data_IF_053245904774
#
_entry.id   IF_053245904774
#
_cell.length_a   1.000
_cell.length_b   1.000
_cell.length_c   1.000
_cell.angle_alpha   90.00
_cell.angle_beta   90.00
_cell.angle_gamma   90.00
#
_symmetry.space_group_name_H-M   'P 1'
#
loop_
_entity.id
_entity.type
_entity.pdbx_description
1 polymer ?
#
# COMPACT_ATOMS: atom_id res chain seq x y z
N UNK A 1 -16.20 16.07 1.96
CA UNK A 1 -15.81 15.18 1.18
C UNK A 1 -15.25 13.89 2.05
N UNK A 2 -16.05 12.79 1.52
CA UNK A 2 -15.62 11.57 2.55
C UNK A 2 -14.37 10.88 2.23
N UNK A 3 -13.97 11.09 3.31
CA UNK A 3 -12.43 10.62 3.52
C UNK A 3 -12.51 9.60 4.64
N UNK A 4 -11.41 8.65 4.00
CA UNK A 4 -11.24 7.21 5.08
C UNK A 4 -10.02 7.06 5.25
N UNK A 5 -9.44 6.82 6.34
CA UNK A 5 -8.10 6.61 6.68
C UNK A 5 -7.91 5.18 7.24
N UNK A 6 -6.94 4.40 6.99
CA UNK A 6 -6.87 2.92 7.51
C UNK A 6 -5.18 3.05 8.29
N UNK A 7 -4.39 2.28 8.71
CA UNK A 7 -3.24 1.66 8.96
C UNK A 7 -2.95 0.52 9.08
N UNK A 8 -2.40 -0.08 8.15
CA UNK A 8 -1.36 -1.87 8.62
C UNK A 8 -0.11 -1.45 8.93
N UNK A 9 -0.05 -2.52 10.18
CA UNK A 9 0.61 -2.55 11.16
C UNK A 9 1.61 -3.34 10.45
N UNK A 10 2.96 -3.13 10.69
CA UNK A 10 4.04 -4.01 9.94
C UNK A 10 5.11 -3.08 8.83
N UNK A 11 6.16 -3.96 8.96
CA UNK A 11 7.05 -3.49 7.41
C UNK A 11 5.93 -3.24 5.92
N UNK A 12 6.68 -1.92 5.87
CA UNK A 12 5.87 -1.85 4.25
C UNK A 12 6.58 -2.68 3.10
N UNK A 13 5.27 -3.28 2.60
CA UNK A 13 5.66 -4.66 1.81
C UNK A 13 5.16 -4.31 0.35
N UNK A 14 5.76 -4.60 -1.00
CA UNK A 14 5.34 -4.27 -2.34
C UNK A 14 5.24 -5.23 -2.79
N UNK A 15 4.41 -5.03 -4.23
CA UNK A 15 3.60 -6.21 -5.21
C UNK A 15 5.04 -6.84 -5.70
N UNK A 16 5.13 -8.08 -5.46
CA UNK A 16 6.08 -8.65 -6.36
C UNK A 16 5.42 -9.20 -7.67
N UNK A 17 6.37 -9.70 -8.28
CA UNK A 17 6.30 -10.16 -9.54
C UNK A 17 5.40 -11.58 -9.68
N UNK A 18 4.49 -11.70 -10.55
CA UNK A 18 3.79 -13.01 -10.32
C UNK A 18 4.96 -13.96 -10.72
N UNK A 19 4.60 -15.09 -10.25
CA UNK A 19 5.54 -16.35 -10.08
C UNK A 19 4.45 -17.50 -11.30
N UNK A 20 5.46 -18.30 -11.75
CA UNK A 20 4.91 -19.59 -12.42
C UNK A 20 5.47 -20.89 -12.29
N UNK A 21 4.15 -21.47 -12.04
CA UNK A 21 4.47 -23.26 -11.68
C UNK A 21 4.09 -24.03 -13.29
N UNK A 22 4.41 -25.30 -12.91
CA UNK A 22 4.33 -25.72 -14.43
C UNK A 22 3.09 -26.92 -13.85
N UNK A 23 2.02 -26.98 -14.45
CA UNK A 23 0.74 -27.80 -14.14
C UNK A 23 0.23 -28.36 -15.44
N UNK A 24 1.14 -29.78 -15.77
CA UNK A 24 1.08 -30.68 -16.74
C UNK A 24 2.45 -29.79 -17.90
N UNK A 25 1.93 -29.67 -18.82
CA UNK A 25 2.74 -28.95 -19.95
C UNK A 25 2.47 -27.20 -19.87
N UNK A 26 1.55 -26.63 -19.04
CA UNK A 26 1.24 -25.72 -19.05
C UNK A 26 2.43 -24.65 -18.27
N UNK A 27 2.38 -23.35 -18.44
CA UNK A 27 2.47 -22.34 -16.88
C UNK A 27 1.24 -21.91 -16.23
N UNK A 28 1.06 -22.05 -15.14
CA UNK A 28 0.50 -21.15 -15.01
C UNK A 28 1.06 -19.90 -13.64
N UNK A 29 0.60 -18.92 -13.99
CA UNK A 29 0.56 -17.51 -12.56
C UNK A 29 0.39 -17.84 -11.40
N UNK A 30 0.47 -17.72 -10.37
CA UNK A 30 0.18 -17.36 -9.34
C UNK A 30 1.13 -16.47 -8.27
N UNK A 31 0.13 -16.02 -7.45
CA UNK A 31 0.45 -15.18 -6.45
C UNK A 31 1.30 -15.43 -5.28
N UNK A 32 2.65 -15.05 -4.72
CA UNK A 32 3.37 -15.87 -3.93
C UNK A 32 2.47 -15.38 -2.84
N UNK A 33 2.90 -16.73 -1.72
CA UNK A 33 2.07 -16.67 -0.55
C UNK A 33 2.34 -15.29 0.63
N UNK A 34 3.58 -14.80 0.45
CA UNK A 34 3.70 -13.34 1.11
C UNK A 34 2.74 -12.38 0.70
N UNK A 35 2.53 -12.31 -0.56
CA UNK A 35 2.21 -10.82 -1.59
C UNK A 35 0.35 -11.35 -1.23
N UNK A 36 0.12 -12.69 -1.16
CA UNK A 36 -1.38 -12.76 -0.86
C UNK A 36 -1.83 -12.62 0.68
N UNK A 37 -0.76 -12.81 1.28
CA UNK A 37 -1.07 -12.95 2.91
C UNK A 37 -0.98 -11.69 3.46
N UNK A 38 -0.12 -10.90 2.91
CA UNK A 38 -0.03 -9.06 2.91
C UNK A 38 -1.49 -8.27 2.36
N UNK A 39 -1.86 -8.85 1.32
CA UNK A 39 -3.02 -8.02 0.74
C UNK A 39 -4.66 -8.49 1.68
N UNK A 40 -4.18 -9.68 1.99
CA UNK A 40 -5.76 -9.73 2.71
C UNK A 40 -5.38 -9.23 4.35
N UNK A 41 -4.07 -9.11 4.59
CA UNK A 41 -4.15 -7.88 5.77
C UNK A 41 -4.37 -6.50 5.20
N UNK A 42 -4.09 -6.34 4.40
CA UNK A 42 -4.98 -4.67 3.58
C UNK A 42 -6.35 -4.76 3.62
N UNK A 43 -6.86 -5.61 3.00
CA UNK A 43 -8.44 -5.63 3.33
C UNK A 43 -8.70 -6.20 4.75
N UNK A 44 -8.16 -7.08 5.80
CA UNK A 44 -8.72 -7.04 7.28
C UNK A 44 -8.74 -5.77 7.51
N UNK A 45 -7.39 -5.06 7.58
CA UNK A 45 -7.89 -3.51 8.48
C UNK A 45 -8.65 -2.17 7.56
N UNK A 46 -8.78 -2.50 6.51
CA UNK A 46 -10.11 -1.63 5.66
C UNK A 46 -10.95 -1.73 6.35
N UNK A 47 -11.65 -3.14 6.51
CA UNK A 47 -12.70 -3.37 7.13
C UNK A 47 -12.79 -2.76 8.06
N UNK A 48 -11.89 -3.61 8.73
CA UNK A 48 -12.03 -3.09 10.44
C UNK A 48 -12.15 -1.52 10.44
N UNK A 49 -11.28 -0.85 9.94
CA UNK A 49 -11.02 0.91 9.83
C UNK A 49 -11.83 1.35 9.18
N UNK A 50 -12.54 0.95 7.96
CA UNK A 50 -13.34 1.59 7.32
C UNK A 50 -15.16 1.27 7.46
N UNK A 51 -14.87 0.74 8.03
CA UNK A 51 -16.36 -0.45 7.89
C UNK A 51 -16.66 -0.69 6.33
N UNK A 52 -16.49 -1.39 5.82
CA UNK A 52 -15.90 -1.64 4.21
C UNK A 52 -16.75 -0.30 3.03
N UNK A 53 -16.38 0.75 3.46
CA UNK A 53 -16.55 1.98 2.68
C UNK A 53 -16.44 1.57 1.41
N UNK A 54 -17.49 1.83 0.32
CA UNK A 54 -16.89 1.44 -1.02
C UNK A 54 -17.82 2.59 -1.76
N UNK A 55 -16.44 2.96 -2.38
CA UNK A 55 -16.88 4.13 -3.40
C UNK A 55 -17.40 4.04 -4.36
N UNK A 56 -18.30 4.81 -5.29
CA UNK A 56 -18.89 4.45 -6.93
C UNK A 56 -18.36 4.38 -7.72
N UNK A 57 -18.52 3.69 -8.52
CA UNK A 57 -17.79 3.41 -9.88
C UNK A 57 -17.50 4.84 -10.77
N UNK A 58 -18.37 5.29 -10.53
CA UNK A 58 -18.27 6.96 -11.17
C UNK A 58 -17.31 7.44 -10.44
N UNK A 59 -17.33 7.38 -8.86
CA UNK A 59 -16.34 8.65 -8.32
C UNK A 59 -14.66 8.22 -8.96
N UNK A 60 -14.37 9.49 -8.59
CA UNK A 60 -12.94 10.11 -9.45
C UNK A 60 -12.65 10.21 -7.73
N UNK A 61 -11.29 9.43 -7.73
CA UNK A 61 -10.41 9.15 -6.30
C UNK A 61 -8.92 9.78 -5.83
N UNK A 62 -9.23 9.99 -5.01
CA UNK A 62 -7.41 10.15 -4.51
C UNK A 62 -7.05 9.26 -3.44
N UNK A 63 -6.00 8.86 -3.57
CA UNK A 63 -5.12 8.05 -2.47
C UNK A 63 -3.43 8.49 -2.28
N UNK A 64 -3.55 8.55 -1.35
CA UNK A 64 -2.30 8.86 -0.43
C UNK A 64 -1.72 7.62 0.19
N UNK A 65 -0.59 7.29 0.47
CA UNK A 65 -0.02 6.20 0.98
C UNK A 65 1.11 6.66 1.89
N UNK A 66 1.56 6.42 3.03
CA UNK A 66 2.26 6.86 3.74
C UNK A 66 2.86 5.63 3.91
N UNK A 67 4.28 5.25 3.64
CA UNK A 67 4.65 3.97 4.60
C UNK A 67 6.27 4.13 4.79
N UNK A 68 6.14 3.48 6.21
CA UNK A 68 6.95 3.78 7.36
C UNK A 68 8.24 2.78 7.74
N UNK A 69 9.16 2.84 7.08
CA UNK A 69 9.92 1.51 7.06
C UNK A 69 10.91 1.81 8.45
N UNK A 70 10.92 0.87 9.09
CA UNK A 70 12.00 0.81 10.70
C UNK A 70 13.40 0.88 10.14
N UNK A 71 13.67 1.81 11.34
CA UNK A 71 15.29 2.09 10.82
C UNK A 71 15.97 1.18 11.22
N UNK A 72 17.13 0.46 10.92
CA UNK A 72 18.20 -0.87 11.22
C UNK A 72 18.57 -0.27 12.26
N UNK A 73 18.63 -1.59 12.93
CA UNK A 73 19.12 -1.97 14.67
C UNK A 73 20.60 -1.38 14.38
N UNK A 74 21.36 -1.56 13.52
CA UNK A 74 22.84 -1.12 13.19
C UNK A 74 22.78 0.61 13.33
N UNK A 75 22.03 1.23 12.89
CA UNK A 75 22.11 2.83 12.68
C UNK A 75 22.72 3.33 13.93
N UNK A 76 23.71 4.42 13.83
CA UNK A 76 24.11 4.90 14.81
C UNK A 76 23.11 5.91 15.09
N UNK A 77 23.28 6.69 16.57
CA UNK A 77 22.32 7.61 17.10
C UNK A 77 21.78 8.83 16.25
N UNK A 78 23.18 9.34 15.54
CA UNK A 78 23.12 11.16 14.92
C UNK A 78 22.31 10.39 13.51
N UNK A 79 22.60 9.53 12.75
CA UNK A 79 21.74 8.64 11.64
C UNK A 79 20.35 8.40 11.72
N UNK A 80 19.94 8.20 12.79
CA UNK A 80 18.98 7.73 13.32
C UNK A 80 17.91 8.66 13.82
N UNK A 81 18.67 10.27 14.29
CA UNK A 81 17.46 11.16 14.13
C UNK A 81 17.71 11.78 13.09
N UNK A 82 18.51 11.70 11.92
CA UNK A 82 18.57 12.28 10.75
C UNK A 82 17.36 11.84 9.70
N UNK A 83 17.22 10.50 9.87
CA UNK A 83 16.29 9.84 9.30
C UNK A 83 15.17 10.06 9.90
N UNK A 84 14.41 10.31 11.65
CA UNK A 84 13.51 10.85 11.95
C UNK A 84 13.15 12.11 11.71
N UNK A 85 14.23 12.80 11.43
CA UNK A 85 13.73 13.94 10.86
C UNK A 85 13.59 14.37 9.64
N UNK A 86 13.87 13.41 8.73
CA UNK A 86 13.32 13.07 7.31
C UNK A 86 14.30 14.23 6.74
N UNK A 87 15.89 13.97 7.00
CA UNK A 87 16.77 14.31 6.14
C UNK A 87 17.06 13.29 5.02
N UNK A 88 17.14 12.40 5.96
CA UNK A 88 17.07 10.71 5.13
C UNK A 88 16.47 9.78 5.28
N UNK A 89 15.80 9.38 3.90
CA UNK A 89 14.72 8.91 3.40
C UNK A 89 15.19 7.34 3.10
N UNK A 90 14.28 5.99 2.92
CA UNK A 90 14.31 4.58 2.57
C UNK A 90 14.39 4.45 1.30
N UNK A 91 15.02 4.78 0.48
CA UNK A 91 15.73 4.67 -0.67
C UNK A 91 16.11 2.97 -1.07
N UNK A 92 15.37 2.20 -0.63
CA UNK A 92 15.67 0.83 -0.59
C UNK A 92 14.07 0.50 -1.18
N UNK A 93 14.14 -0.96 -1.65
CA UNK A 93 12.44 -1.66 -1.54
C UNK A 93 12.26 -1.38 -0.41
N UNK A 94 10.87 -1.77 -0.69
CA UNK A 94 10.01 -1.87 -2.04
C UNK A 94 9.94 -0.49 -2.22
N UNK A 95 9.95 -0.56 -4.12
CA UNK A 95 9.35 0.55 -4.79
C UNK A 95 8.42 1.15 -4.55
N UNK A 96 8.44 2.35 -4.84
CA UNK A 96 7.07 3.16 -4.45
C UNK A 96 5.76 2.69 -5.34
N UNK A 97 6.08 2.32 -6.60
CA UNK A 97 5.03 2.08 -7.80
C UNK A 97 4.73 0.55 -6.95
N UNK A 98 5.43 -0.09 -6.86
CA UNK A 98 5.05 -1.80 -5.79
C UNK A 98 4.51 -1.29 -4.38
N UNK A 99 4.77 -0.57 -3.90
CA UNK A 99 3.92 -0.44 -2.48
C UNK A 99 2.54 0.36 -2.86
N UNK A 100 2.17 1.05 -4.59
CA UNK A 100 1.03 1.92 -4.62
C UNK A 100 0.28 0.51 -5.38
N UNK A 101 0.91 -0.15 -6.52
CA UNK A 101 0.36 -1.33 -7.24
C UNK A 101 -0.42 -2.60 -5.69
N UNK A 102 0.41 -2.60 -4.65
CA UNK A 102 -0.20 -3.77 -3.88
C UNK A 102 -1.50 -3.53 -2.99
N UNK A 103 -1.63 -1.98 -2.67
CA UNK A 103 -2.39 -1.53 -1.87
C UNK A 103 -3.87 -1.46 -2.93
N UNK A 104 -3.39 -1.33 -4.31
CA UNK A 104 -4.74 -1.09 -5.46
C UNK A 104 -5.21 -2.05 -5.43
N UNK A 105 -4.14 -3.67 -5.50
CA UNK A 105 -4.55 -5.07 -6.19
C UNK A 105 -5.45 -5.36 -4.81
N UNK A 106 -4.84 -4.85 -3.54
CA UNK A 106 -5.87 -5.40 -2.54
C UNK A 106 -7.04 -5.03 -2.19
N UNK A 107 -7.51 -3.76 -2.15
CA UNK A 107 -8.64 -3.00 -2.59
C UNK A 107 -9.50 -2.78 -4.08
N UNK A 108 -9.15 -3.08 -4.87
CA UNK A 108 -9.68 -3.47 -6.44
C UNK A 108 -11.07 -4.38 -5.78
N UNK A 109 -12.45 -3.60 -6.02
CA UNK A 109 -13.68 -4.81 -6.18
C UNK A 109 -13.80 -4.95 -4.21
N UNK A 110 -13.11 -4.01 -3.33
CA UNK A 110 -13.61 -3.73 -1.95
C UNK A 110 -13.75 -2.20 -1.39
N UNK A 111 -12.62 -1.53 -1.63
CA UNK A 111 -12.88 0.01 -1.97
C UNK A 111 -13.48 0.75 -2.70
N UNK A 112 -13.39 0.19 -3.73
CA UNK A 112 -13.78 0.83 -5.38
C UNK A 112 -13.88 -0.29 -6.05
N UNK A 113 -14.70 -0.12 -7.59
CA UNK A 113 -14.65 -0.81 -7.91
C UNK A 113 -13.28 -1.35 -9.13
N UNK A 114 -12.46 0.14 -9.52
CA UNK A 114 -11.52 -0.46 -10.03
C UNK A 114 -10.15 0.55 -10.07
N UNK A 115 -9.02 0.53 -9.93
CA UNK A 115 -8.05 1.48 -9.50
C UNK A 115 -7.60 2.33 -10.70
N UNK A 116 -8.30 2.31 -11.75
CA UNK A 116 -8.61 3.45 -12.66
C UNK A 116 -9.29 4.10 -12.83
N UNK A 117 -10.24 4.20 -11.36
CA UNK A 117 -10.64 5.45 -10.37
C UNK A 117 -10.03 6.06 -9.81
N UNK A 118 -8.75 6.41 -9.77
CA UNK A 118 -7.82 6.56 -8.85
C UNK A 118 -7.01 7.89 -9.96
N UNK A 119 -7.07 9.03 -9.57
CA UNK A 119 -6.94 10.14 -10.72
C UNK A 119 -5.78 10.89 -9.99
N UNK A 120 -5.46 10.90 -8.86
CA UNK A 120 -4.82 11.79 -7.99
C UNK A 120 -4.01 10.91 -7.29
N UNK A 121 -2.73 10.27 -7.16
CA UNK A 121 -2.29 9.03 -6.16
C UNK A 121 -0.83 9.22 -5.36
N UNK A 122 -0.34 9.19 -4.98
CA UNK A 122 0.65 9.69 -4.19
C UNK A 122 1.07 8.42 -2.96
N UNK A 123 2.64 7.85 -3.25
CA UNK A 123 2.99 7.08 -2.21
C UNK A 123 4.35 8.18 -2.01
N UNK A 124 4.41 7.80 -0.45
CA UNK A 124 5.43 8.66 0.39
C UNK A 124 6.27 7.51 1.48
N UNK A 125 7.67 7.49 1.04
CA UNK A 125 8.53 6.27 1.71
C UNK A 125 9.16 7.41 2.92
N UNK A 126 9.14 7.07 4.18
CA UNK A 126 9.57 7.53 5.48
C UNK A 126 10.38 6.44 6.40
N UNK A 127 11.43 6.52 6.98
CA UNK A 127 11.29 6.40 8.62
C UNK A 127 10.61 6.35 9.70
N UNK A 128 10.52 5.28 10.56
CA UNK A 128 9.80 5.67 11.32
C UNK A 128 10.47 4.64 12.34
N UNK A 129 10.32 5.02 14.17
CA UNK A 129 10.64 3.83 15.11
C UNK A 129 9.72 2.76 14.61
N UNK A 130 7.94 2.88 14.57
CA UNK A 130 6.80 1.81 14.61
C UNK A 130 7.12 1.62 13.42
N UNK A 131 7.23 0.89 12.10
CA UNK A 131 6.61 0.11 10.59
C UNK A 131 5.37 0.56 10.89
N UNK A 132 4.98 0.58 9.64
CA UNK A 132 3.66 0.72 9.36
C UNK A 132 3.21 1.25 7.73
N UNK A 133 2.05 1.22 7.55
CA UNK A 133 1.76 1.70 6.49
C UNK A 133 0.48 2.56 6.57
N UNK A 134 0.16 4.30 6.21
CA UNK A 134 -1.09 4.88 6.66
C UNK A 134 -1.42 4.93 5.34
N UNK A 135 -2.93 4.71 4.95
CA UNK A 135 -3.31 5.38 3.98
C UNK A 135 -4.48 6.21 3.95
N UNK A 136 -5.17 6.83 2.92
CA UNK A 136 -5.93 7.58 3.34
C UNK A 136 -6.43 8.00 1.77
N UNK A 137 -7.77 7.52 1.51
CA UNK A 137 -9.25 7.79 0.22
C UNK A 137 -10.08 8.55 0.16
N UNK A 138 -10.07 9.10 -0.81
CA UNK A 138 -11.19 10.60 -0.71
C UNK A 138 -11.55 10.79 -1.93
N UNK A 139 -12.95 11.39 -1.85
CA UNK A 139 -13.80 11.54 -3.21
C UNK A 139 -13.17 12.49 -4.10
N UNK A 140 -12.62 12.86 -5.74
CA UNK A 140 -12.02 13.72 -5.64
C UNK A 140 -13.05 15.00 -6.60
N UNK A 141 -14.08 13.70 -7.06
CA UNK A 141 -14.76 14.01 -7.87
C UNK A 141 -16.07 13.23 -9.27
N UNK A 142 -15.91 12.92 -10.19
CA UNK A 142 -17.10 12.56 -10.72
C UNK A 142 -16.30 12.02 -12.16
N UNK A 143 -15.71 11.04 -12.66
CA UNK A 143 -15.61 9.95 -13.68
C UNK A 143 -16.31 10.47 -15.23
N UNK A 144 -15.22 11.06 -16.00
CA UNK A 144 -15.99 11.27 -17.11
C UNK A 144 -16.17 10.36 -18.08
#
# INVERSE_FOLDING_TARGET
MEKVKFIVPGEPYGKGRPRFRIVGQFQQPYTPEKTATYENLIKLEYERQCHGKRYGKEDALGMFITAYKPIPSSTSKKKSRLMLDRLIFPGKKPDWDNIGKIYCDALNGIAFQDDTQIVDGRVVKLYAELPRVEVEIWRVGQNG
#
